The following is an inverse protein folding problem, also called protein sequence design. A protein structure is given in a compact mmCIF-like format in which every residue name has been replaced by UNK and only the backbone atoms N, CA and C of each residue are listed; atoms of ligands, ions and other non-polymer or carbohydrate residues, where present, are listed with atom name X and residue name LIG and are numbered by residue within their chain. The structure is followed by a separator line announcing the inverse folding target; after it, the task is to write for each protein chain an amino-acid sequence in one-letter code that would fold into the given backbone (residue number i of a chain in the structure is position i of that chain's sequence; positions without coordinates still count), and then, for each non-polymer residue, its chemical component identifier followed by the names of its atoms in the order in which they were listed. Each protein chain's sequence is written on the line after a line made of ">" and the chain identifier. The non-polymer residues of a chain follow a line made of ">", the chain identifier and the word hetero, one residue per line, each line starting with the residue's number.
data_IF_748917427020
#
_entry.id   IF_748917427020
#
_cell.length_a   1.000
_cell.length_b   1.000
_cell.length_c   1.000
_cell.angle_alpha   90.00
_cell.angle_beta   90.00
_cell.angle_gamma   90.00
#
_symmetry.space_group_name_H-M   'P 1'
#
loop_
_entity.id
_entity.type
_entity.pdbx_description
1 polymer ?
#
# COMPACT_ATOMS: atom_id res chain seq x y z
N UNK A 1 -8.44 13.66 5.52
CA UNK A 1 -7.08 14.73 5.70
C UNK A 1 -6.33 13.62 5.45
N UNK A 2 -5.65 13.65 3.98
CA UNK A 2 -4.44 13.38 3.71
C UNK A 2 -3.35 13.80 3.85
N UNK A 3 -2.39 13.37 4.38
CA UNK A 3 -0.88 13.84 4.86
C UNK A 3 -0.17 14.56 3.51
N UNK A 4 0.08 15.75 3.34
CA UNK A 4 0.10 16.70 2.33
C UNK A 4 1.10 16.08 1.67
N UNK A 5 2.36 15.59 2.79
CA UNK A 5 3.91 14.67 2.06
C UNK A 5 3.30 13.17 1.50
N UNK A 6 2.01 12.49 1.13
CA UNK A 6 1.92 11.27 0.57
C UNK A 6 1.44 11.37 -0.34
N UNK A 7 0.90 12.90 -0.78
CA UNK A 7 -0.25 13.09 -1.98
C UNK A 7 0.21 12.58 -3.20
N UNK A 8 1.30 12.83 -3.53
CA UNK A 8 1.74 11.90 -5.21
C UNK A 8 2.01 10.39 -5.41
N UNK A 9 1.70 9.91 -4.10
CA UNK A 9 1.62 8.36 -4.03
C UNK A 9 0.57 8.02 -3.42
N UNK A 10 -0.58 8.46 -3.40
CA UNK A 10 -1.81 8.15 -3.02
C UNK A 10 -2.42 7.04 -4.45
N UNK A 11 -2.57 7.58 -5.69
CA UNK A 11 -2.79 6.60 -6.51
C UNK A 11 -1.65 6.26 -7.65
N UNK A 12 -1.54 5.10 -8.42
CA UNK A 12 -1.44 5.05 -9.45
C UNK A 12 -0.30 5.84 -10.60
N UNK A 13 0.65 6.26 -10.94
CA UNK A 13 0.95 7.31 -11.50
C UNK A 13 0.81 6.94 -13.01
N UNK A 14 0.45 7.78 -13.40
CA UNK A 14 -0.07 8.31 -14.56
C UNK A 14 0.74 7.66 -15.95
N UNK A 15 0.70 7.28 -16.38
CA UNK A 15 1.27 6.62 -17.57
C UNK A 15 1.27 7.03 -19.25
N UNK A 16 0.08 8.44 -19.04
CA UNK A 16 -0.43 9.22 -20.18
C UNK A 16 0.99 10.27 -19.81
N UNK A 17 0.99 10.83 -18.68
CA UNK A 17 1.73 11.81 -18.34
C UNK A 17 3.19 11.38 -18.33
N UNK A 18 3.58 10.21 -17.74
CA UNK A 18 4.85 9.61 -17.71
C UNK A 18 4.71 8.28 -18.62
N UNK A 19 4.82 8.08 -19.71
CA UNK A 19 5.19 7.29 -20.65
C UNK A 19 6.20 6.38 -20.20
N UNK A 20 7.51 6.84 -20.03
CA UNK A 20 8.69 5.89 -19.41
C UNK A 20 8.58 5.15 -17.79
N UNK A 21 7.80 5.85 -17.30
CA UNK A 21 7.48 5.45 -15.88
C UNK A 21 7.24 3.56 -15.95
N UNK A 22 6.59 3.18 -16.80
CA UNK A 22 6.79 1.87 -17.21
C UNK A 22 8.16 1.27 -17.55
N UNK A 23 8.97 1.79 -17.72
CA UNK A 23 10.15 1.24 -18.81
C UNK A 23 11.21 1.23 -17.89
N UNK A 24 10.97 1.95 -16.85
CA UNK A 24 11.71 2.43 -16.00
C UNK A 24 11.60 1.55 -13.91
N UNK A 25 10.18 1.53 -14.07
CA UNK A 25 9.75 0.96 -12.68
C UNK A 25 9.52 -0.31 -12.91
N UNK A 26 9.88 -1.39 -12.56
CA UNK A 26 9.23 -2.78 -12.97
C UNK A 26 8.37 -3.25 -12.55
N UNK A 27 8.09 -2.93 -10.68
CA UNK A 27 7.24 -2.94 -10.09
C UNK A 27 6.58 -1.64 -9.50
N UNK A 28 5.30 -0.98 -10.30
CA UNK A 28 4.90 0.04 -9.73
C UNK A 28 3.62 0.03 -8.51
N UNK A 29 3.96 0.51 -7.49
CA UNK A 29 2.97 0.45 -6.07
C UNK A 29 2.63 1.68 -5.61
N UNK A 30 1.48 2.08 -5.29
CA UNK A 30 1.26 2.92 -4.63
C UNK A 30 -0.27 2.66 -3.43
N UNK A 31 0.02 4.15 -2.50
CA UNK A 31 -0.81 3.39 -1.21
C UNK A 31 -2.44 3.17 -1.73
N UNK A 32 -2.94 3.19 -2.66
CA UNK A 32 -3.98 3.01 -2.78
C UNK A 32 -4.21 1.30 -2.70
N UNK A 33 -3.13 1.16 -3.94
CA UNK A 33 -2.75 -0.67 -4.06
C UNK A 33 -2.23 -0.93 -2.78
N UNK A 34 -1.80 -0.48 -1.88
CA UNK A 34 -1.36 -1.50 -0.79
C UNK A 34 -2.39 -1.54 0.20
N UNK A 35 -3.25 0.04 0.52
CA UNK A 35 -4.56 -0.23 1.37
C UNK A 35 -5.56 -1.56 1.05
N UNK A 36 -6.01 -1.36 0.15
CA UNK A 36 -6.89 -2.42 -1.03
C UNK A 36 -6.15 -3.61 -0.75
N UNK A 37 -4.93 -4.18 -0.63
CA UNK A 37 -4.10 -5.55 -0.14
C UNK A 37 -4.68 -5.58 1.17
N UNK A 38 -4.37 -4.84 2.01
CA UNK A 38 -4.52 -4.90 3.54
C UNK A 38 -6.08 -5.09 3.66
N UNK A 39 -7.03 -4.24 3.19
CA UNK A 39 -8.65 -4.69 3.28
C UNK A 39 -8.85 -6.19 2.36
N UNK A 40 -8.39 -6.42 1.90
CA UNK A 40 -8.79 -7.68 0.89
C UNK A 40 -7.91 -8.74 1.71
N UNK A 41 -6.93 -8.84 2.40
CA UNK A 41 -6.66 -9.94 3.30
C UNK A 41 -5.50 -10.67 2.11
N UNK A 42 -4.84 -9.71 1.80
CA UNK A 42 -4.11 -10.13 0.68
C UNK A 42 -2.34 -10.49 1.19
N UNK A 43 -2.45 -9.53 2.21
CA UNK A 43 -1.08 -9.61 2.93
C UNK A 43 -0.81 -11.29 3.96
N UNK A 44 -0.13 -12.35 3.33
CA UNK A 44 -0.25 -13.72 4.42
C UNK A 44 0.84 -13.39 5.78
N UNK A 45 1.90 -12.56 4.93
CA UNK A 45 2.81 -12.50 5.95
C UNK A 45 3.00 -10.68 6.36
N UNK A 46 3.28 -9.87 7.33
CA UNK A 46 4.10 -8.34 7.59
C UNK A 46 4.89 -7.99 6.33
N UNK A 47 5.85 -9.43 6.31
CA UNK A 47 6.90 -8.90 5.30
C UNK A 47 6.49 -8.18 4.07
N UNK A 48 5.28 -9.12 3.43
CA UNK A 48 5.02 -8.77 1.92
C UNK A 48 4.50 -7.21 1.98
N UNK A 49 3.34 -6.56 3.21
CA UNK A 49 3.82 -5.42 3.14
C UNK A 49 4.86 -4.64 3.03
N UNK A 50 5.75 -4.90 4.30
CA UNK A 50 7.30 -4.65 4.10
C UNK A 50 7.74 -4.13 2.61
N UNK A 51 7.67 -4.98 2.08
CA UNK A 51 8.13 -5.07 0.77
C UNK A 51 7.08 -4.19 -0.10
N UNK A 52 6.41 -4.08 -1.10
CA UNK A 52 5.29 -2.82 -1.39
C UNK A 52 5.83 -1.61 -0.55
N UNK A 53 5.95 -1.33 0.75
CA UNK A 53 6.12 -0.26 1.49
C UNK A 53 7.30 0.05 0.73
N UNK A 54 8.81 -0.31 0.71
CA UNK A 54 9.98 -0.43 0.73
C UNK A 54 10.14 0.13 -0.92
N UNK A 55 9.28 -0.51 -2.09
CA UNK A 55 9.21 -0.31 -3.07
C UNK A 55 8.55 1.36 -3.67
N UNK A 56 7.88 2.12 -2.51
CA UNK A 56 7.78 3.42 -2.92
C UNK A 56 8.70 4.46 -3.22
N UNK A 57 9.77 3.95 -1.91
CA UNK A 57 10.90 4.98 -2.18
C UNK A 57 11.62 4.33 -3.14
N UNK A 58 11.43 3.07 -3.44
CA UNK A 58 13.02 2.57 -4.76
C UNK A 58 12.33 2.74 -5.98
N UNK A 59 11.13 3.16 -6.15
CA UNK A 59 10.93 3.38 -7.21
C UNK A 59 11.24 5.11 -7.65
N UNK A 60 10.48 5.97 -6.46
CA UNK A 60 11.28 7.32 -6.34
C UNK A 60 12.70 7.17 -6.51
N UNK A 61 12.94 6.84 -5.93
CA UNK A 61 14.54 6.98 -6.78
C UNK A 61 15.06 6.44 -7.59
N UNK A 62 14.61 5.27 -8.61
CA UNK A 62 14.76 4.62 -9.75
C UNK A 62 14.43 5.95 -10.77
N UNK A 63 13.20 6.15 -10.50
CA UNK A 63 12.57 7.08 -11.82
C UNK A 63 13.08 8.67 -11.73
N UNK A 64 13.17 9.31 -10.54
CA UNK A 64 12.94 10.58 -10.43
C UNK A 64 14.49 10.78 -9.84
N UNK A 65 15.09 12.31 -10.13
CA UNK A 65 16.49 12.77 -9.35
C UNK A 65 16.73 12.37 -8.35
N UNK A 66 17.89 12.34 -7.79
CA UNK A 66 18.27 11.56 -6.28
C UNK A 66 18.54 13.08 -5.75
N UNK A 67 17.53 12.95 -4.21
CA UNK A 67 17.65 14.07 -3.43
C UNK A 67 16.40 14.89 -3.86
N UNK A 68 15.74 14.77 -4.97
CA UNK A 68 14.66 15.53 -5.47
C UNK A 68 13.64 15.38 -4.39
N UNK A 69 12.43 16.50 -4.09
CA UNK A 69 11.54 16.52 -2.99
C UNK A 69 10.98 15.62 -3.07
N UNK A 70 10.33 15.09 -4.22
CA UNK A 70 9.19 13.70 -4.07
C UNK A 70 10.13 12.60 -3.59
N UNK A 71 11.65 12.13 -3.90
CA UNK A 71 12.19 11.35 -3.24
C UNK A 71 12.49 11.36 -1.85
N UNK A 72 12.81 12.84 -1.52
CA UNK A 72 12.55 12.72 0.10
C UNK A 72 11.16 12.39 1.01
N UNK A 73 10.33 12.64 -0.06
CA UNK A 73 8.95 12.37 0.77
C UNK A 73 8.24 10.79 0.32
N UNK A 74 9.06 10.31 -0.38
CA UNK A 74 8.57 8.91 -0.31
C UNK A 74 9.50 7.49 0.48
N UNK A 75 10.66 8.78 0.62
CA UNK A 75 11.78 7.84 1.97
C UNK A 75 10.57 8.02 3.72
N UNK A 76 9.91 9.46 3.72
CA UNK A 76 9.55 9.74 4.70
C UNK A 76 8.22 8.77 4.94
N UNK A 77 7.16 8.93 3.87
CA UNK A 77 6.24 7.73 3.63
C UNK A 77 6.42 6.43 3.74
N UNK A 78 7.30 6.14 3.11
CA UNK A 78 8.05 4.41 3.55
C UNK A 78 8.09 4.39 4.86
N UNK A 79 9.10 5.11 5.84
CA UNK A 79 9.29 4.95 7.08
C UNK A 79 8.29 4.86 8.03
N UNK A 80 7.20 5.87 7.54
CA UNK A 80 6.39 5.60 8.42
C UNK A 80 5.46 4.75 7.97
N UNK A 81 5.14 4.39 7.05
CA UNK A 81 4.12 2.84 6.97
C UNK A 81 4.95 1.97 6.89
N UNK A 82 6.46 1.83 7.39
CA UNK A 82 7.07 0.39 7.97
C UNK A 82 6.54 0.92 9.50
N UNK A 83 6.87 1.88 9.97
CA UNK A 83 6.61 1.62 11.43
C UNK A 83 5.58 1.46 12.18
N UNK A 84 4.20 1.31 10.97
CA UNK A 84 2.90 1.36 11.61
C UNK A 84 2.94 -0.24 11.19
N UNK A 85 3.47 -0.62 10.17
CA UNK A 85 3.42 -1.94 10.02
C UNK A 85 3.90 -2.82 11.34
N UNK A 86 5.49 -2.37 11.48
CA UNK A 86 5.94 -3.11 12.84
C UNK A 86 5.24 -2.81 14.01
N UNK A 87 4.57 -1.94 14.27
CA UNK A 87 3.58 -2.11 15.65
C UNK A 87 2.64 -2.68 15.19
N UNK A 88 2.20 -2.52 14.48
CA UNK A 88 0.76 -3.77 13.95
C UNK A 88 1.28 -5.23 14.42
N UNK A 89 2.81 -5.90 14.51
CA UNK A 89 3.08 -7.20 14.69
C UNK A 89 2.99 -7.06 16.16
N UNK A 90 3.34 -5.68 16.92
CA UNK A 90 3.54 -6.17 18.35
C UNK A 90 2.28 -6.16 19.40
N UNK A 91 0.94 -5.98 18.71
CA UNK A 91 -0.16 -6.48 19.26
C UNK A 91 0.00 -8.18 19.45
N UNK A 92 -0.23 -8.86 20.20
CA UNK A 92 -0.28 -10.67 20.89
C UNK A 92 -1.62 -10.93 19.88
N UNK A 93 -1.77 -12.11 19.43
CA UNK A 93 -2.36 -11.94 18.19
C UNK A 93 -2.95 -13.61 19.56
N UNK A 94 -4.28 -13.27 20.57
CA UNK A 94 -4.57 -13.78 21.50
C UNK A 94 -5.55 -14.61 20.46
N UNK A 95 -5.03 -16.05 20.01
CA UNK A 95 -5.92 -17.00 20.08
C UNK A 95 -6.75 -17.47 18.71
N UNK A 96 -6.94 -16.18 17.87
CA UNK A 96 -8.25 -16.50 17.25
C UNK A 96 -7.30 -15.18 15.80
N UNK A 97 -7.62 -15.97 14.59
CA UNK A 97 -6.98 -15.13 13.40
C UNK A 97 -7.26 -13.59 13.44
N UNK A 98 -6.14 -12.91 13.31
CA UNK A 98 -6.99 -11.09 12.94
C UNK A 98 -7.56 -10.97 13.18
N UNK A 99 -8.29 -10.55 14.01
CA UNK A 99 -9.85 -9.96 13.69
C UNK A 99 -9.54 -8.56 13.43
N UNK A 100 -8.84 -8.49 11.87
CA UNK A 100 -9.76 -7.47 10.68
C UNK A 100 -11.17 -7.06 10.60
N UNK A 101 -11.44 -6.16 11.43
CA UNK A 101 -12.90 -4.95 10.85
C UNK A 101 -13.96 -5.95 10.24
N UNK A 102 -14.51 -7.19 11.27
CA UNK A 102 -15.48 -7.14 10.77
C UNK A 102 -16.74 -6.81 10.24
N UNK A 103 -16.74 -6.30 9.07
CA UNK A 103 -17.61 -5.57 8.54
C UNK A 103 -19.24 -6.54 8.26
N UNK A 104 -19.93 -6.83 8.50
CA UNK A 104 -20.96 -7.42 7.85
C UNK A 104 -21.13 -7.45 6.40
N UNK A 105 -20.88 -8.21 5.10
CA UNK A 105 -21.46 -8.20 4.08
C UNK A 105 -21.16 -9.43 3.67
N UNK A 106 -22.54 -9.87 4.18
CA UNK A 106 -23.35 -11.63 3.53
C UNK A 106 -24.32 -11.80 4.72
N UNK A 107 -25.55 -11.38 4.04
CA UNK A 107 -26.50 -11.80 4.25
C UNK A 107 -27.86 -11.35 3.32
N UNK A 108 -28.31 -11.69 2.29
CA UNK A 108 -29.32 -11.64 1.32
C UNK A 108 -28.90 -11.49 -0.17
N UNK A 109 -28.72 -12.47 -1.00
CA UNK A 109 -29.86 -13.76 -0.59
C UNK A 109 -29.60 -14.57 -1.91
N UNK A 110 -29.59 -16.24 -1.76
CA UNK A 110 -29.22 -17.15 -2.79
C UNK A 110 -30.42 -17.50 -2.95
N UNK A 111 -31.09 -17.79 -4.37
CA UNK A 111 -31.89 -18.30 -5.16
C UNK A 111 -33.28 -17.79 -4.57
N UNK A 112 -34.24 -17.72 -5.38
CA UNK A 112 -34.76 -19.18 -6.50
C UNK A 112 -35.85 -18.14 -7.31
N UNK A 113 -35.88 -19.07 -8.53
CA UNK A 113 -37.05 -19.78 -9.86
C UNK A 113 -38.12 -18.86 -9.61
N UNK A 114 -38.22 -17.79 -10.44
CA UNK A 114 -40.02 -18.49 -11.60
C UNK A 114 -39.52 -18.05 -12.72
#
# INVERSE_FOLDING_TARGET
>A
MTLAVAEPFVAPVDLQQYPSYAMVVPYPVDLATIRARFENQFYRRPAAAQFDARYLASNAEQFNEPHSPIVRRARLVTDLLLSIIRRGEQIPRTGCGIPLLRRRALAGEAATQT
#
